data_IF_690958659195
#
_entry.id   IF_690958659195
#
_cell.length_a   1.000
_cell.length_b   1.000
_cell.length_c   1.000
_cell.angle_alpha   90.00
_cell.angle_beta   90.00
_cell.angle_gamma   90.00
#
_symmetry.space_group_name_H-M   'P 1'
#
loop_
_entity.id
_entity.type
_entity.pdbx_description
1 polymer ?
#
# COMPACT_ATOMS: atom_id res chain seq x y z
N UNK A 1 -10.04 23.44 -8.39
CA UNK A 1 -10.11 25.15 -7.17
C UNK A 1 -9.12 24.80 -5.85
N UNK A 2 -7.92 25.58 -6.21
CA UNK A 2 -6.72 25.00 -5.01
C UNK A 2 -7.72 26.71 -3.90
N UNK A 3 -8.05 26.01 -2.95
CA UNK A 3 -8.72 26.25 -1.73
C UNK A 3 -7.56 26.06 -0.49
N UNK A 4 -6.25 26.58 0.38
CA UNK A 4 -5.73 26.48 1.04
C UNK A 4 -5.78 27.43 1.93
N UNK A 5 -6.27 27.77 3.21
CA UNK A 5 -6.24 28.40 4.11
C UNK A 5 -5.34 28.84 5.03
N UNK A 6 -4.19 29.47 5.31
CA UNK A 6 -3.29 29.41 6.30
C UNK A 6 -2.95 30.94 6.16
N UNK A 7 -2.81 32.27 6.19
CA UNK A 7 -3.89 32.53 7.12
C UNK A 7 -4.70 33.58 6.59
N UNK A 8 -5.92 33.31 7.11
CA UNK A 8 -7.48 34.89 6.20
C UNK A 8 -6.76 35.03 5.19
N UNK A 9 -7.02 34.06 4.05
CA UNK A 9 -7.25 34.82 2.25
C UNK A 9 -8.66 35.44 2.38
N UNK A 10 -8.69 37.10 2.66
CA UNK A 10 -10.04 37.84 2.09
C UNK A 10 -10.07 37.20 1.11
N UNK A 11 -11.12 36.55 0.12
CA UNK A 11 -11.81 36.95 -1.20
C UNK A 11 -11.68 37.80 -1.78
N UNK A 12 -10.77 38.20 -2.15
CA UNK A 12 -10.37 39.66 -3.03
C UNK A 12 -9.54 38.66 -4.42
N UNK A 13 -10.55 38.96 -5.27
CA UNK A 13 -10.68 39.04 -7.00
C UNK A 13 -9.20 39.71 -6.74
N UNK A 14 -7.98 39.16 -7.70
CA UNK A 14 -7.31 39.97 -8.30
C UNK A 14 -7.51 40.67 -9.50
N UNK A 15 -7.59 41.62 -9.39
CA UNK A 15 -8.74 42.87 -10.41
C UNK A 15 -7.26 43.21 -11.19
N UNK A 16 -6.61 42.44 -11.98
CA UNK A 16 -5.72 43.12 -12.26
C UNK A 16 -6.15 42.29 -13.72
N UNK A 17 -5.53 43.82 -14.89
CA UNK A 17 -5.99 43.16 -16.31
C UNK A 17 -5.76 42.19 -16.90
N UNK A 18 -5.99 41.05 -17.46
CA UNK A 18 -5.80 40.10 -18.14
C UNK A 18 -4.39 39.95 -18.79
N UNK A 19 -3.91 40.68 -19.17
CA UNK A 19 -3.11 40.91 -20.44
C UNK A 19 -1.63 40.81 -20.15
N UNK A 20 -1.67 40.47 -18.50
CA UNK A 20 -0.18 40.05 -17.93
C UNK A 20 -0.02 38.63 -17.52
N UNK A 21 0.92 38.18 -18.25
CA UNK A 21 1.49 36.77 -17.87
C UNK A 21 2.14 36.65 -16.67
N UNK A 22 0.92 35.98 -15.72
CA UNK A 22 1.83 35.35 -14.76
C UNK A 22 2.69 34.46 -14.63
N UNK A 23 3.77 33.95 -14.25
CA UNK A 23 4.34 33.12 -14.40
C UNK A 23 4.58 32.29 -12.79
N UNK A 24 4.07 31.13 -12.78
CA UNK A 24 4.02 29.78 -11.88
C UNK A 24 5.45 29.21 -11.78
N UNK A 25 5.57 28.68 -10.79
CA UNK A 25 6.72 27.68 -10.72
C UNK A 25 6.14 26.93 -9.80
N UNK A 26 6.16 25.47 -10.49
CA UNK A 26 4.62 24.36 -9.93
C UNK A 26 5.85 23.60 -10.41
N UNK A 27 6.46 22.82 -9.03
CA UNK A 27 6.89 21.17 -9.39
C UNK A 27 5.96 20.07 -8.75
N UNK A 28 6.03 19.53 -9.85
CA UNK A 28 4.70 18.04 -9.84
C UNK A 28 5.49 16.86 -9.66
N UNK A 29 5.22 15.68 -8.76
CA UNK A 29 5.73 14.54 -8.74
C UNK A 29 5.82 13.82 -10.11
N UNK A 30 6.15 12.93 -10.67
CA UNK A 30 6.21 12.02 -11.60
C UNK A 30 4.90 11.40 -11.96
N UNK A 31 3.81 11.94 -13.07
CA UNK A 31 2.63 10.83 -13.33
C UNK A 31 1.40 11.74 -12.74
N UNK A 32 1.72 13.39 -12.02
CA UNK A 32 0.55 14.17 -11.77
C UNK A 32 0.87 14.96 -13.11
N UNK A 33 -0.64 15.37 -13.38
CA UNK A 33 -0.61 16.25 -14.28
C UNK A 33 -1.85 17.77 -14.52
N UNK A 34 -0.93 18.58 -14.54
CA UNK A 34 -1.19 19.56 -14.37
C UNK A 34 -2.12 20.58 -15.50
N UNK A 35 -2.99 21.03 -15.49
CA UNK A 35 -3.77 21.93 -16.58
C UNK A 35 -4.31 23.38 -16.50
N UNK A 36 -4.48 24.39 -16.99
CA UNK A 36 -5.78 25.27 -16.63
C UNK A 36 -6.47 24.80 -16.36
N UNK A 37 -7.57 25.64 -15.56
CA UNK A 37 -8.85 25.52 -14.86
C UNK A 37 -9.61 25.64 -16.56
N UNK A 38 -10.59 24.65 -16.58
CA UNK A 38 -11.46 25.01 -17.51
C UNK A 38 -12.70 26.75 -16.85
N UNK A 39 -12.01 26.99 -18.23
CA UNK A 39 -13.01 28.79 -17.97
C UNK A 39 -12.25 29.73 -17.65
N UNK A 40 -10.48 29.65 -16.74
CA UNK A 40 -10.21 30.49 -16.41
C UNK A 40 -9.26 31.62 -17.72
N UNK A 41 -9.14 31.27 -18.74
CA UNK A 41 -9.16 31.84 -19.78
C UNK A 41 -7.77 32.33 -20.48
N UNK A 42 -7.08 31.16 -19.79
CA UNK A 42 -5.62 30.60 -19.48
C UNK A 42 -4.90 29.91 -20.54
N UNK A 43 -3.26 29.79 -21.15
CA UNK A 43 -2.94 28.60 -21.34
C UNK A 43 -1.84 28.78 -20.18
N UNK A 44 -1.80 27.07 -20.23
CA UNK A 44 -0.85 26.62 -19.68
C UNK A 44 0.79 25.95 -20.44
N UNK A 45 1.95 26.57 -20.42
CA UNK A 45 2.94 25.77 -20.95
C UNK A 45 3.94 24.96 -19.81
N UNK A 46 4.15 23.73 -20.26
CA UNK A 46 5.21 23.00 -19.60
C UNK A 46 6.35 23.18 -20.33
N UNK A 47 7.38 24.19 -18.85
CA UNK A 47 8.69 24.26 -19.10
C UNK A 47 9.73 23.33 -19.57
N UNK A 48 9.22 21.89 -18.89
CA UNK A 48 10.24 21.03 -18.52
C UNK A 48 10.46 21.31 -17.07
N UNK A 49 11.24 20.34 -16.22
CA UNK A 49 11.41 19.68 -14.92
C UNK A 49 10.47 19.71 -13.92
N UNK A 50 9.32 20.59 -14.68
CA UNK A 50 8.21 20.47 -13.41
C UNK A 50 8.12 21.57 -13.15
N UNK A 51 8.12 22.27 -13.95
CA UNK A 51 7.75 24.28 -14.35
C UNK A 51 6.81 24.39 -14.72
N UNK A 52 5.77 25.27 -14.77
CA UNK A 52 4.74 25.54 -15.88
C UNK A 52 4.65 27.21 -15.71
N UNK A 53 3.98 27.52 -16.95
CA UNK A 53 4.04 29.30 -16.99
C UNK A 53 2.35 29.28 -17.54
N UNK A 54 1.79 29.75 -16.29
CA UNK A 54 0.62 30.23 -16.99
C UNK A 54 0.33 31.45 -17.62
N UNK A 55 -0.64 31.92 -18.95
CA UNK A 55 -0.17 33.08 -19.87
C UNK A 55 -1.73 33.36 -20.31
N UNK A 56 -2.34 34.36 -19.56
CA UNK A 56 -3.60 35.02 -19.66
C UNK A 56 -4.99 34.25 -19.12
N UNK A 57 -4.38 33.62 -17.54
CA UNK A 57 -5.29 32.87 -16.44
C UNK A 57 -4.66 33.46 -15.44
N UNK A 58 -5.82 33.28 -14.24
CA UNK A 58 -5.62 33.40 -12.69
C UNK A 58 -5.59 31.99 -12.23
N UNK A 59 -6.24 31.06 -12.60
CA UNK A 59 -6.23 29.50 -11.66
C UNK A 59 -5.86 28.47 -12.98
N UNK A 60 -5.33 27.57 -11.91
CA UNK A 60 -5.00 26.40 -12.38
C UNK A 60 -5.18 25.03 -11.65
N UNK A 61 -5.87 23.83 -11.90
CA UNK A 61 -6.49 22.65 -11.66
C UNK A 61 -5.34 21.90 -11.35
N UNK A 62 -5.08 20.67 -10.37
CA UNK A 62 -4.10 20.03 -10.24
C UNK A 62 -4.94 18.66 -9.74
N UNK A 63 -4.57 17.93 -10.86
CA UNK A 63 -5.63 16.48 -10.26
C UNK A 63 -4.66 15.35 -10.31
N UNK A 64 -4.77 14.76 -9.22
CA UNK A 64 -4.19 13.67 -8.06
C UNK A 64 -3.52 13.66 -7.82
N UNK A 65 -2.84 14.69 -6.40
CA UNK A 65 -2.04 14.75 -5.84
C UNK A 65 -3.04 15.70 -4.02
N UNK A 66 -2.34 15.45 -3.00
CA UNK A 66 -2.95 15.80 -2.10
C UNK A 66 -2.08 17.70 -1.66
N UNK A 67 -2.07 19.06 -1.70
CA UNK A 67 -1.36 19.84 -1.86
C UNK A 67 -1.64 20.35 -0.24
N UNK A 68 0.04 20.80 -0.08
CA UNK A 68 0.06 21.63 1.22
C UNK A 68 0.54 23.01 0.29
N UNK A 69 0.33 23.92 0.98
CA UNK A 69 0.82 25.14 0.56
C UNK A 69 1.37 25.88 1.46
N UNK A 70 2.72 26.79 0.97
CA UNK A 70 3.30 27.36 1.59
C UNK A 70 4.06 28.87 0.73
N UNK A 71 3.44 30.25 1.23
CA UNK A 71 3.54 31.08 0.76
C UNK A 71 4.45 32.22 1.18
N UNK A 72 5.44 32.76 0.90
CA UNK A 72 6.46 33.70 0.88
C UNK A 72 6.11 34.99 -0.04
N UNK A 73 5.37 36.20 -0.05
CA UNK A 73 5.50 37.12 -1.04
C UNK A 73 6.96 37.92 -0.86
N UNK A 74 7.00 38.73 -1.63
CA UNK A 74 7.75 40.30 -2.11
C UNK A 74 6.72 40.68 -2.68
N UNK A 75 6.91 41.88 -2.55
CA UNK A 75 6.26 42.73 -3.51
C UNK A 75 7.02 43.91 -4.10
N UNK A 76 6.68 44.04 -5.60
CA UNK A 76 8.29 44.31 -6.40
C UNK A 76 7.41 45.65 -6.45
N UNK A 77 7.27 46.50 -5.83
CA UNK A 77 6.93 47.95 -6.60
C UNK A 77 5.80 48.24 -7.53
N UNK A 78 4.69 47.89 -6.56
CA UNK A 78 3.31 48.30 -6.77
C UNK A 78 2.58 47.89 -7.70
N UNK A 79 2.95 46.87 -9.02
CA UNK A 79 2.57 46.83 -10.09
C UNK A 79 3.02 44.97 -10.50
N UNK A 80 3.97 44.66 -10.13
CA UNK A 80 3.98 43.26 -10.15
C UNK A 80 4.63 42.60 -8.84
N UNK A 81 3.25 41.61 -8.09
CA UNK A 81 3.43 40.40 -7.57
C UNK A 81 4.09 38.88 -8.12
N UNK A 82 5.60 39.28 -7.43
CA UNK A 82 6.41 37.79 -7.76
C UNK A 82 5.86 36.63 -7.16
N UNK A 83 5.01 35.27 -7.33
CA UNK A 83 4.62 34.63 -6.77
C UNK A 83 5.90 33.61 -6.53
N UNK A 84 6.67 33.58 -5.60
CA UNK A 84 7.47 33.44 -4.78
C UNK A 84 7.17 32.03 -3.44
N UNK A 85 5.99 31.40 -4.22
CA UNK A 85 5.50 29.85 -3.86
C UNK A 85 6.51 28.78 -4.61
N UNK A 86 7.42 28.65 -4.14
CA UNK A 86 7.66 27.12 -4.84
C UNK A 86 6.49 26.28 -3.79
N UNK A 87 5.77 26.10 -4.94
CA UNK A 87 4.06 25.30 -5.02
C UNK A 87 5.33 23.87 -4.75
N UNK A 88 5.27 23.48 -3.76
CA UNK A 88 6.14 22.46 -3.45
C UNK A 88 4.74 21.52 -2.66
N UNK A 89 4.80 20.26 -3.88
CA UNK A 89 3.77 19.15 -3.28
C UNK A 89 4.82 18.01 -2.49
N UNK A 90 5.11 18.64 -1.75
CA UNK A 90 5.10 17.50 -0.54
C UNK A 90 4.54 17.09 -0.24
N UNK A 91 3.93 15.56 -1.21
CA UNK A 91 3.30 14.49 -1.14
C UNK A 91 4.48 13.22 -1.04
N UNK A 92 4.63 13.25 0.30
CA UNK A 92 5.61 11.99 0.61
C UNK A 92 5.12 11.23 1.18
N UNK A 93 6.61 10.39 1.75
CA UNK A 93 6.00 9.01 2.29
C UNK A 93 5.93 9.16 3.54
N UNK A 94 6.00 10.02 4.41
CA UNK A 94 5.43 10.74 5.42
C UNK A 94 4.01 11.00 6.02
N UNK A 95 3.15 11.30 4.34
CA UNK A 95 1.97 11.79 4.27
C UNK A 95 1.12 10.45 3.93
N UNK A 96 1.43 9.36 4.04
CA UNK A 96 0.71 8.17 3.81
C UNK A 96 -0.83 7.93 3.86
N UNK A 97 -1.87 7.85 3.42
CA UNK A 97 -3.09 7.19 4.10
C UNK A 97 -3.54 6.27 3.31
N UNK A 98 -4.14 5.78 4.34
CA UNK A 98 -5.11 4.30 3.47
C UNK A 98 -5.67 4.83 2.42
N UNK A 99 -5.42 3.48 1.57
CA UNK A 99 -6.26 3.79 0.32
C UNK A 99 -4.72 4.68 -0.81
N UNK A 100 -3.96 4.74 -0.43
CA UNK A 100 -2.85 5.85 -1.68
C UNK A 100 -2.18 4.66 -2.44
N UNK A 101 -2.02 4.80 -3.76
CA UNK A 101 -1.22 4.09 -4.31
C UNK A 101 -0.35 4.65 -4.50
N UNK A 102 0.62 2.92 -4.13
CA UNK A 102 1.95 2.79 -3.82
C UNK A 102 2.58 2.72 -5.56
N UNK A 103 3.63 3.76 -5.71
CA UNK A 103 4.25 3.31 -7.31
C UNK A 103 5.46 3.75 -7.18
N UNK A 104 6.41 3.37 -8.48
CA UNK A 104 7.67 3.71 -8.59
C UNK A 104 7.91 4.73 -9.64
N UNK A 105 9.19 5.26 -9.73
CA UNK A 105 9.59 6.33 -10.92
C UNK A 105 10.77 4.82 -11.67
N UNK A 106 11.08 5.33 -12.45
CA UNK A 106 11.74 4.85 -13.58
C UNK A 106 13.34 4.51 -12.91
N UNK A 107 13.60 5.30 -12.10
CA UNK A 107 14.63 5.24 -11.15
C UNK A 107 14.57 3.81 -9.90
N UNK A 108 13.30 3.68 -9.76
CA UNK A 108 12.78 2.45 -8.94
C UNK A 108 12.57 3.02 -7.45
N UNK A 109 12.41 4.33 -7.53
CA UNK A 109 12.33 4.97 -6.18
C UNK A 109 11.09 5.16 -5.86
N UNK A 110 10.12 4.95 -4.84
CA UNK A 110 8.84 5.10 -4.30
C UNK A 110 8.37 6.13 -4.30
N UNK A 111 7.18 6.38 -4.55
CA UNK A 111 6.46 7.58 -4.24
C UNK A 111 5.01 7.42 -3.78
N UNK A 112 3.74 7.94 -3.51
CA UNK A 112 2.92 7.81 -3.36
C UNK A 112 1.55 8.57 -4.27
N UNK A 113 0.62 8.17 -4.64
CA UNK A 113 -0.45 9.16 -5.52
C UNK A 113 -1.59 8.63 -4.52
N UNK A 114 -2.61 9.60 -4.00
CA UNK A 114 -3.91 9.48 -3.02
C UNK A 114 -4.93 8.66 -4.05
N UNK A 115 -5.23 7.88 -3.11
CA UNK A 115 -6.24 6.93 -3.53
C UNK A 115 -7.25 7.36 -4.20
N UNK A 116 -7.93 8.63 -4.07
CA UNK A 116 -9.24 9.45 -5.11
C UNK A 116 -8.15 10.23 -6.02
N UNK A 117 -6.90 9.88 -6.62
CA UNK A 117 -6.77 10.64 -7.96
C UNK A 117 -7.32 10.01 -8.83
N UNK A 118 -7.07 10.16 -10.20
CA UNK A 118 -7.34 9.84 -11.69
C UNK A 118 -6.10 9.05 -11.66
N UNK A 119 -5.81 8.05 -12.07
CA UNK A 119 -4.24 7.43 -12.44
C UNK A 119 -4.25 7.29 -14.29
N UNK A 120 -3.27 7.68 -14.58
CA UNK A 120 -2.95 7.75 -16.17
C UNK A 120 -2.40 6.29 -16.47
N UNK A 121 -2.63 5.92 -17.64
CA UNK A 121 -1.81 4.43 -18.22
C UNK A 121 -0.11 4.76 -17.64
N UNK A 122 0.75 6.15 -17.51
CA UNK A 122 2.15 6.26 -17.12
C UNK A 122 2.71 5.65 -16.09
N UNK A 123 1.90 5.55 -15.11
CA UNK A 123 2.26 5.35 -13.89
C UNK A 123 2.45 4.12 -13.33
N UNK A 124 3.25 3.42 -12.88
CA UNK A 124 4.10 2.08 -12.59
C UNK A 124 3.57 2.03 -10.96
N UNK A 125 1.73 1.74 -10.58
CA UNK A 125 1.88 1.63 -9.60
C UNK A 125 1.88 0.13 -9.03
N UNK A 126 2.52 -0.31 -8.00
CA UNK A 126 2.74 -1.75 -7.27
C UNK A 126 2.24 -1.93 -6.14
N UNK A 127 1.50 -1.02 -5.72
CA UNK A 127 0.81 -1.66 -4.15
C UNK A 127 -0.28 -0.86 -3.66
N UNK A 128 -1.11 -0.78 -2.68
CA UNK A 128 -1.75 0.11 -1.85
C UNK A 128 -1.77 -0.17 -0.67
N UNK A 129 -1.33 1.12 -0.23
CA UNK A 129 -1.05 1.42 1.38
C UNK A 129 -2.49 0.88 1.95
N UNK A 130 -2.12 -0.05 2.93
CA UNK A 130 -3.38 -0.89 3.82
C UNK A 130 -3.44 -0.03 5.25
N UNK A 131 -2.17 0.05 5.63
CA UNK A 131 -1.97 0.75 7.01
C UNK A 131 -0.85 1.69 7.30
N UNK A 132 -1.01 3.21 7.66
CA UNK A 132 -0.20 3.91 8.07
C UNK A 132 0.20 3.68 9.74
N UNK A 133 -0.60 2.95 10.52
CA UNK A 133 0.20 2.76 12.23
C UNK A 133 1.40 1.94 11.83
N UNK A 134 2.30 2.20 12.53
CA UNK A 134 3.49 2.45 12.88
C UNK A 134 3.44 1.03 14.03
N UNK A 135 2.45 1.24 14.34
CA UNK A 135 2.28 0.11 15.91
C UNK A 135 1.87 -1.47 15.28
N UNK A 136 1.19 -1.26 13.88
CA UNK A 136 1.34 -2.58 12.96
C UNK A 136 2.39 -3.05 12.46
N UNK A 137 3.73 -2.62 12.13
CA UNK A 137 4.65 -2.91 11.32
C UNK A 137 5.69 -3.88 12.44
N UNK A 138 5.31 -5.10 12.05
CA UNK A 138 6.35 -5.86 13.21
C UNK A 138 7.52 -5.92 13.39
N UNK A 139 8.27 -6.22 14.57
CA UNK A 139 9.98 -5.81 14.57
C UNK A 139 10.93 -5.97 13.76
N UNK A 140 10.68 -6.88 13.25
CA UNK A 140 11.94 -7.41 12.00
C UNK A 140 11.83 -6.69 11.06
N UNK A 141 10.26 -6.36 10.70
CA UNK A 141 10.71 -5.47 9.67
C UNK A 141 10.94 -3.99 9.74
N UNK A 142 11.00 -3.16 10.70
CA UNK A 142 10.84 -2.41 11.04
C UNK A 142 12.92 -2.27 11.36
N UNK A 143 13.55 -3.36 11.82
CA UNK A 143 14.74 -3.76 11.74
C UNK A 143 15.53 -3.63 10.49
N UNK A 144 15.03 -4.25 9.46
CA UNK A 144 14.95 -4.65 7.94
C UNK A 144 15.54 -3.39 7.24
N UNK A 145 14.00 -2.33 7.53
CA UNK A 145 14.04 -0.84 7.31
C UNK A 145 15.54 0.29 7.86
N UNK A 146 15.40 -0.25 9.37
CA UNK A 146 16.56 0.44 9.85
C UNK A 146 17.98 0.08 9.04
N UNK A 147 17.91 -0.87 8.30
CA UNK A 147 19.20 -1.58 8.14
C UNK A 147 19.30 -1.00 6.43
N UNK A 148 18.86 -0.01 5.85
CA UNK A 148 18.39 0.27 4.76
C UNK A 148 18.52 1.65 4.98
N UNK A 149 18.71 2.51 6.17
CA UNK A 149 18.79 3.90 6.36
C UNK A 149 17.28 4.71 6.61
N UNK A 150 16.06 3.49 6.88
CA UNK A 150 14.80 3.99 7.23
C UNK A 150 14.61 4.32 8.31
N UNK A 151 14.87 5.21 9.09
CA UNK A 151 14.27 5.13 10.42
C UNK A 151 13.33 5.14 10.91
N UNK A 152 12.15 5.97 9.64
CA UNK A 152 10.98 6.42 10.38
C UNK A 152 10.42 5.29 9.77
N UNK A 153 9.58 4.34 9.51
CA UNK A 153 8.62 3.21 9.16
C UNK A 153 7.28 4.15 8.83
N UNK A 154 6.82 4.35 7.31
CA UNK A 154 5.41 5.05 7.24
C UNK A 154 3.62 4.42 7.06
N UNK A 155 4.46 3.21 6.65
CA UNK A 155 3.14 2.20 6.46
C UNK A 155 3.93 0.63 5.82
N UNK A 156 2.11 0.14 5.09
CA UNK A 156 1.90 -1.15 4.79
C UNK A 156 1.61 -1.12 3.64
N UNK A 157 2.33 -1.69 2.83
CA UNK A 157 1.57 -1.84 1.50
C UNK A 157 0.75 -3.24 0.96
N UNK A 158 -0.54 -3.44 0.21
CA UNK A 158 -0.62 -4.88 -0.47
C UNK A 158 -0.24 -4.79 -1.84
N UNK A 159 -0.22 -6.11 -2.20
CA UNK A 159 0.35 -5.92 -3.47
C UNK A 159 -1.16 -6.09 -4.63
N UNK A 160 -0.65 -5.54 -6.11
CA UNK A 160 -2.07 -5.49 -6.94
C UNK A 160 -2.13 -6.93 -7.71
N UNK A 161 -1.27 -7.34 -7.58
CA UNK A 161 -1.62 -9.04 -7.95
C UNK A 161 -1.29 -10.41 -6.99
N UNK A 162 -1.85 -11.40 -7.41
CA UNK A 162 -1.28 -12.69 -6.31
C UNK A 162 -0.11 -12.90 -7.39
N UNK A 163 0.99 -13.32 -6.24
CA UNK A 163 1.96 -14.03 -6.36
C UNK A 163 1.92 -15.33 -6.52
N UNK A 164 0.85 -16.44 -6.16
CA UNK A 164 0.48 -17.66 -6.59
C UNK A 164 -1.31 -17.41 -6.45
N UNK A 165 -1.81 -18.39 -7.64
CA UNK A 165 -3.56 -18.61 -7.35
C UNK A 165 -3.86 -19.66 -6.41
N UNK A 166 -2.79 -20.27 -6.10
CA UNK A 166 -2.97 -21.97 -5.01
C UNK A 166 -1.59 -22.57 -4.70
N UNK A 167 -1.22 -22.55 -3.63
CA UNK A 167 -0.13 -23.07 -3.06
C UNK A 167 -0.16 -23.74 -1.70
N UNK A 168 0.76 -24.30 -1.30
CA UNK A 168 0.69 -25.42 -0.12
C UNK A 168 1.78 -24.15 0.95
N UNK A 169 1.00 -23.96 2.18
CA UNK A 169 1.58 -23.18 3.59
C UNK A 169 3.28 -24.27 3.58
N UNK A 170 3.12 -25.22 4.18
CA UNK A 170 4.04 -25.75 4.29
C UNK A 170 3.58 -27.44 4.84
N UNK A 171 4.73 -28.53 5.14
CA UNK A 171 4.58 -29.43 5.44
C UNK A 171 3.53 -29.88 6.83
N UNK A 172 2.28 -30.95 6.60
CA UNK A 172 1.60 -30.93 7.27
C UNK A 172 2.17 -32.16 8.65
N UNK A 173 1.57 -31.81 9.67
CA UNK A 173 2.49 -32.50 10.76
C UNK A 173 3.82 -31.94 11.37
N UNK A 174 4.31 -30.78 10.73
CA UNK A 174 5.39 -29.93 11.44
C UNK A 174 4.90 -28.66 11.84
N UNK A 175 4.89 -28.42 12.85
CA UNK A 175 4.86 -27.58 14.12
C UNK A 175 5.89 -26.74 13.71
N UNK A 176 5.69 -25.56 13.24
CA UNK A 176 7.40 -24.85 12.83
C UNK A 176 7.63 -23.85 14.72
N UNK A 177 6.51 -23.92 14.94
CA UNK A 177 6.36 -23.17 16.38
C UNK A 177 7.32 -24.15 17.42
N UNK A 178 7.28 -25.24 17.45
CA UNK A 178 8.00 -26.10 18.24
C UNK A 178 9.67 -26.08 18.73
N UNK A 179 9.84 -25.19 18.11
CA UNK A 179 11.48 -24.24 18.56
C UNK A 179 12.00 -22.91 18.29
N UNK A 180 11.05 -22.23 18.54
CA UNK A 180 10.59 -20.71 18.44
C UNK A 180 11.44 -20.12 19.84
N UNK A 181 12.43 -19.50 20.28
CA UNK A 181 12.86 -18.35 21.35
C UNK A 181 12.06 -17.52 21.59
N UNK A 182 12.24 -16.59 23.03
CA UNK A 182 11.82 -15.63 23.35
C UNK A 182 11.71 -14.53 22.42
N UNK A 183 11.22 -14.17 21.58
CA UNK A 183 11.23 -12.44 20.39
C UNK A 183 12.02 -13.20 18.77
N UNK A 184 11.77 -14.65 19.00
CA UNK A 184 11.61 -15.34 17.73
C UNK A 184 10.85 -15.41 16.47
N UNK A 185 10.69 -15.18 15.13
CA UNK A 185 9.58 -16.19 14.48
C UNK A 185 9.02 -17.30 14.86
N UNK A 186 7.68 -17.95 14.99
CA UNK A 186 7.09 -18.98 15.27
C UNK A 186 7.06 -19.26 16.76
N UNK A 187 7.18 -18.53 17.58
CA UNK A 187 7.06 -17.94 18.75
C UNK A 187 5.55 -18.97 19.64
N UNK A 188 4.68 -18.74 18.91
CA UNK A 188 3.60 -19.44 19.38
C UNK A 188 2.52 -20.03 18.43
N UNK A 189 1.82 -20.22 18.04
CA UNK A 189 0.40 -21.35 17.19
C UNK A 189 -0.42 -19.78 17.36
N UNK A 190 -1.06 -19.65 16.49
CA UNK A 190 -1.65 -18.53 16.34
C UNK A 190 -3.19 -18.74 16.43
N UNK A 191 -3.91 -19.61 17.46
CA UNK A 191 -4.64 -20.57 17.61
C UNK A 191 -5.96 -19.87 17.74
N UNK A 192 -6.27 -18.67 18.73
CA UNK A 192 -7.15 -17.36 18.75
C UNK A 192 -7.28 -16.52 17.98
N UNK A 193 -8.14 -15.76 17.87
CA UNK A 193 -8.87 -14.50 16.85
C UNK A 193 -8.17 -13.04 17.59
N UNK A 194 -7.81 -13.72 19.10
CA UNK A 194 -6.76 -12.56 19.84
C UNK A 194 -5.20 -12.68 19.11
N UNK A 195 -4.88 -13.89 19.09
CA UNK A 195 -3.35 -13.96 18.73
C UNK A 195 -3.45 -13.68 16.92
N UNK A 196 -4.17 -14.07 16.52
CA UNK A 196 -4.28 -13.80 14.68
C UNK A 196 -4.48 -12.27 15.07
N UNK A 197 -4.89 -11.18 15.59
CA UNK A 197 -5.32 -9.85 15.34
C UNK A 197 -3.74 -9.37 15.64
N UNK A 198 -2.88 -9.78 16.92
CA UNK A 198 -1.97 -9.51 17.51
C UNK A 198 -0.68 -9.86 16.69
N UNK A 199 -1.12 -10.91 16.00
CA UNK A 199 0.45 -11.69 15.04
C UNK A 199 0.59 -10.70 13.85
N UNK A 200 1.44 -9.47 13.91
CA UNK A 200 1.98 -8.84 12.85
C UNK A 200 3.24 -8.51 12.60
N UNK A 201 3.93 -9.88 12.53
CA UNK A 201 5.00 -10.31 12.33
C UNK A 201 5.68 -10.72 10.59
N UNK A 202 4.85 -10.69 9.77
CA UNK A 202 4.57 -11.68 8.57
C UNK A 202 6.25 -11.12 7.84
N UNK A 203 6.49 -10.24 7.78
CA UNK A 203 8.10 -10.44 7.62
C UNK A 203 9.00 -11.17 7.89
N UNK A 204 9.14 -11.45 9.77
CA UNK A 204 9.42 -12.47 10.37
C UNK A 204 9.70 -13.65 9.62
N UNK A 205 8.20 -14.00 10.01
CA UNK A 205 7.67 -15.42 9.88
C UNK A 205 7.64 -16.15 7.85
N UNK A 206 7.76 -14.74 7.29
CA UNK A 206 8.07 -15.57 6.04
C UNK A 206 9.73 -15.57 5.65
N UNK A 207 10.67 -14.75 6.15
CA UNK A 207 11.84 -15.09 6.31
C UNK A 207 12.41 -16.27 6.93
N UNK A 208 12.25 -16.37 7.95
CA UNK A 208 12.69 -17.70 8.72
C UNK A 208 12.29 -18.66 7.83
N UNK A 209 11.01 -18.76 7.37
CA UNK A 209 10.40 -19.77 6.40
C UNK A 209 11.90 -20.19 5.87
N UNK A 210 12.15 -19.09 4.48
CA UNK A 210 13.41 -19.09 3.72
C UNK A 210 14.04 -19.37 4.11
N UNK A 211 15.29 -18.64 5.04
CA UNK A 211 16.60 -19.18 5.66
C UNK A 211 16.74 -20.07 6.03
N UNK A 212 15.57 -20.86 6.50
CA UNK A 212 15.14 -22.56 7.11
C UNK A 212 15.66 -23.05 6.32
N UNK A 213 14.13 -23.51 5.23
CA UNK A 213 14.44 -23.89 4.01
C UNK A 213 14.85 -23.59 2.89
N UNK A 214 15.17 -22.65 2.30
CA UNK A 214 15.79 -21.95 1.16
C UNK A 214 17.03 -22.73 0.73
N UNK A 215 18.11 -23.76 1.40
CA UNK A 215 18.94 -24.57 1.19
C UNK A 215 18.60 -25.88 1.03
N UNK A 216 17.35 -26.11 1.64
CA UNK A 216 17.28 -27.55 0.49
C UNK A 216 16.40 -27.21 -0.46
N UNK A 217 16.95 -27.97 -1.06
CA UNK A 217 16.96 -27.38 -2.51
C UNK A 217 15.22 -28.17 -3.24
N UNK A 218 14.86 -28.42 -2.83
CA UNK A 218 13.24 -28.86 -2.81
C UNK A 218 12.11 -28.25 -1.93
N UNK A 219 12.95 -27.92 -0.71
CA UNK A 219 11.80 -28.12 0.28
C UNK A 219 10.75 -26.53 0.35
N UNK A 220 11.85 -25.83 -0.07
CA UNK A 220 10.70 -24.54 -0.37
C UNK A 220 10.22 -24.42 -1.68
N UNK A 221 10.29 -24.62 -2.96
CA UNK A 221 9.87 -24.68 -4.03
C UNK A 221 8.52 -25.32 -4.20
N UNK A 222 8.64 -26.88 -3.77
CA UNK A 222 7.64 -27.77 -3.79
C UNK A 222 6.94 -27.91 -2.28
N UNK A 223 7.11 -28.08 -0.98
CA UNK A 223 6.53 -27.72 0.06
C UNK A 223 5.79 -26.37 0.83
N UNK A 224 7.14 -25.05 0.77
CA UNK A 224 6.69 -24.38 1.42
C UNK A 224 6.57 -22.72 0.56
N UNK A 225 5.44 -23.72 -0.95
CA UNK A 225 5.04 -22.73 -2.44
C UNK A 225 4.79 -21.46 -1.61
N UNK A 226 3.63 -21.51 -0.62
CA UNK A 226 3.04 -19.78 -0.64
C UNK A 226 4.31 -19.10 -0.27
N UNK A 227 5.44 -19.33 0.79
CA UNK A 227 6.77 -18.41 1.03
C UNK A 227 7.66 -18.38 -0.10
N UNK A 228 7.83 -19.87 -0.99
CA UNK A 228 8.69 -19.60 -2.64
C UNK A 228 7.72 -18.42 -3.13
N UNK A 229 6.76 -18.52 -3.67
CA UNK A 229 6.06 -17.20 -4.74
C UNK A 229 6.19 -16.09 -3.85
N UNK A 230 6.09 -15.55 -2.49
CA UNK A 230 6.01 -14.65 -1.48
C UNK A 230 7.58 -13.88 -2.07
N UNK A 231 8.42 -14.70 -1.66
CA UNK A 231 9.76 -14.68 -2.40
C UNK A 231 10.42 -13.99 -3.58
N UNK A 232 9.80 -15.17 -4.16
CA UNK A 232 9.86 -14.63 -5.99
C UNK A 232 8.88 -13.26 -6.41
N UNK A 233 7.88 -12.69 -5.82
CA UNK A 233 7.36 -11.59 -6.43
C UNK A 233 7.86 -10.32 -6.47
N UNK A 234 7.79 -9.85 -7.49
CA UNK A 234 8.72 -8.87 -7.91
C UNK A 234 9.87 -8.84 -8.33
N UNK A 235 9.96 -10.12 -8.56
CA UNK A 235 11.51 -10.48 -8.73
C UNK A 235 11.49 -10.57 -10.90
N UNK A 236 12.84 -10.50 -11.06
CA UNK A 236 12.77 -11.24 -12.75
C UNK A 236 12.48 -12.57 -13.16
N UNK A 237 13.06 -13.53 -12.23
CA UNK A 237 12.16 -14.77 -12.62
C UNK A 237 10.77 -15.03 -12.53
N UNK A 238 9.64 -14.05 -11.51
CA UNK A 238 8.57 -13.98 -11.63
C UNK A 238 7.94 -13.53 -13.07
N UNK A 239 6.73 -13.73 -13.53
CA UNK A 239 5.63 -12.79 -14.14
C UNK A 239 5.24 -11.70 -13.50
N UNK A 240 5.90 -11.45 -12.39
CA UNK A 240 5.52 -9.93 -11.24
C UNK A 240 6.55 -9.21 -11.23
N UNK A 241 7.28 -8.90 -12.06
CA UNK A 241 9.00 -8.53 -11.92
C UNK A 241 8.40 -6.76 -12.07
N UNK A 242 7.42 -6.43 -12.94
CA UNK A 242 7.52 -4.97 -13.08
C UNK A 242 6.83 -4.71 -11.45
N UNK A 243 6.52 -5.32 -10.19
CA UNK A 243 6.18 -4.72 -9.31
C UNK A 243 6.97 -5.20 -8.31
N UNK A 244 8.20 -5.16 -8.71
CA UNK A 244 9.32 -5.20 -8.22
C UNK A 244 9.68 -3.50 -6.84
N UNK A 245 9.53 -3.92 -5.71
CA UNK A 245 9.36 -3.20 -4.46
C UNK A 245 10.71 -2.55 -4.55
N UNK A 246 10.76 -1.03 -4.19
CA UNK A 246 11.65 -0.05 -4.33
C UNK A 246 13.06 -0.57 -2.86
N UNK A 247 13.86 -0.01 -3.01
CA UNK A 247 15.45 -0.43 -2.42
C UNK A 247 14.78 -0.43 -0.91
N UNK A 248 14.60 1.36 -0.73
CA UNK A 248 14.30 1.74 0.69
C UNK A 248 12.82 0.91 1.15
N UNK A 249 12.12 -0.63 1.18
CA UNK A 249 11.12 -1.05 1.48
C UNK A 249 11.70 -2.34 2.53
N UNK A 250 10.80 -2.96 2.93
CA UNK A 250 11.22 -3.98 3.09
C UNK A 250 11.83 -5.49 2.30
N UNK A 251 11.12 -5.47 0.87
CA UNK A 251 10.69 -6.39 -0.19
C UNK A 251 9.27 -6.73 0.50
N UNK A 252 8.57 -7.40 -0.54
CA UNK A 252 7.60 -8.12 -0.45
C UNK A 252 7.78 -9.66 0.12
N UNK A 253 6.52 -9.69 1.47
CA UNK A 253 6.63 -10.74 2.15
C UNK A 253 4.93 -11.37 2.26
N UNK A 254 4.80 -12.72 2.72
CA UNK A 254 3.45 -12.99 3.28
C UNK A 254 3.20 -12.48 4.20
N UNK A 255 1.70 -11.77 3.83
CA UNK A 255 1.66 -10.63 5.33
C UNK A 255 0.94 -11.88 6.58
N UNK A 256 0.98 -11.17 7.53
CA UNK A 256 0.45 -12.35 8.94
C UNK A 256 -1.14 -12.02 9.00
N UNK A 257 -1.98 -12.99 10.05
CA UNK A 257 -3.19 -12.67 10.28
C UNK A 257 -3.88 -11.19 10.60
N UNK A 258 -2.53 -11.08 11.59
CA UNK A 258 -2.94 -9.65 11.98
C UNK A 258 -2.88 -8.76 11.06
N UNK A 259 -2.38 -8.62 10.03
CA UNK A 259 -1.82 -7.87 9.12
C UNK A 259 -2.85 -7.93 7.52
N UNK A 260 -3.57 -9.12 7.55
CA UNK A 260 -5.17 -9.49 7.26
C UNK A 260 -6.28 -8.86 7.68
N UNK A 261 -6.17 -8.58 9.02
CA UNK A 261 -6.91 -8.12 9.74
C UNK A 261 -7.42 -6.57 9.23
N UNK A 262 -5.66 -6.12 9.17
CA UNK A 262 -5.77 -4.74 8.75
C UNK A 262 -6.28 -4.19 7.68
N UNK A 263 -5.79 -5.25 6.26
CA UNK A 263 -6.79 -5.07 5.05
C UNK A 263 -7.98 -5.21 5.05
N UNK A 264 -8.38 -5.72 5.55
CA UNK A 264 -9.99 -5.90 5.36
C UNK A 264 -10.64 -5.11 6.26
N UNK A 265 -10.03 -4.66 7.39
CA UNK A 265 -10.84 -3.56 8.16
C UNK A 265 -10.28 -2.04 7.57
N UNK A 266 -9.30 -1.43 7.20
CA UNK A 266 -8.79 -0.49 6.47
C UNK A 266 -9.11 -0.26 5.09
N UNK A 267 -8.79 -1.51 3.95
CA UNK A 267 -9.44 -1.26 2.49
C UNK A 267 -10.64 -2.01 2.61
N UNK A 268 -11.14 -3.19 3.55
CA UNK A 268 -12.63 -4.08 2.92
C UNK A 268 -13.28 -3.35 3.91
N UNK A 269 -12.98 -2.19 5.12
CA UNK A 269 -14.53 -1.73 5.21
C UNK A 269 -15.25 -2.54 6.22
N UNK A 270 -14.67 -3.65 7.27
CA UNK A 270 -15.08 -4.32 7.67
C UNK A 270 -14.55 -4.40 9.13
N UNK A 271 -15.66 -3.70 10.21
CA UNK A 271 -15.59 -3.74 11.52
C UNK A 271 -15.32 -5.04 11.88
N UNK A 272 -13.89 -4.96 12.44
CA UNK A 272 -13.46 -6.26 13.43
C UNK A 272 -13.20 -6.31 14.75
N UNK A 273 -13.36 -4.96 15.03
CA UNK A 273 -13.12 -4.68 16.56
C UNK A 273 -13.40 -5.64 17.80
N UNK A 274 -14.96 -6.12 17.38
CA UNK A 274 -15.39 -6.64 18.29
C UNK A 274 -14.98 -8.76 18.37
N UNK A 275 -13.82 -8.76 17.83
CA UNK A 275 -13.22 -10.16 17.62
C UNK A 275 -11.69 -10.01 18.23
N UNK A 276 -11.32 -8.80 18.57
CA UNK A 276 -9.78 -8.89 18.69
C UNK A 276 -9.25 -9.05 19.80
N UNK A 277 -10.30 -9.45 20.91
CA UNK A 277 -9.94 -9.92 22.57
C UNK A 277 -10.54 -11.33 22.44
N UNK A 278 -11.00 -12.02 21.05
CA UNK A 278 -11.86 -13.06 21.36
C UNK A 278 -10.90 -14.34 21.64
N UNK A 279 -11.04 -15.51 21.94
CA UNK A 279 -10.32 -16.71 22.47
C UNK A 279 -10.74 -17.78 21.43
N UNK A 280 -12.32 -17.50 20.45
CA UNK A 280 -12.67 -18.30 19.59
C UNK A 280 -11.48 -18.51 18.60
N UNK A 281 -11.42 -19.80 18.21
CA UNK A 281 -10.05 -20.05 16.74
C UNK A 281 -10.28 -19.43 16.15
N UNK A 282 -11.40 -18.83 15.54
CA UNK A 282 -12.24 -18.29 13.98
C UNK A 282 -12.96 -17.74 14.43
N UNK A 283 -13.96 -17.06 12.85
CA UNK A 283 -15.16 -16.57 13.04
C UNK A 283 -15.39 -16.54 11.76
N UNK A 284 -17.00 -16.41 11.46
CA UNK A 284 -17.51 -15.94 10.27
C UNK A 284 -18.37 -14.73 10.39
N UNK A 285 -18.25 -13.80 9.36
CA UNK A 285 -18.93 -12.89 9.15
C UNK A 285 -19.92 -12.67 8.03
N UNK A 286 -20.97 -12.87 8.67
CA UNK A 286 -22.59 -12.77 7.06
C UNK A 286 -21.90 -11.34 6.81
N UNK A 287 -22.75 -11.67 5.04
CA UNK A 287 -22.74 -10.91 4.59
C UNK A 287 -21.45 -9.28 3.89
N UNK A 288 -20.17 -10.25 5.28
CA UNK A 288 -19.34 -9.14 4.71
C UNK A 288 -18.16 -9.97 3.53
N UNK A 289 -18.24 -10.81 3.09
CA UNK A 289 -17.32 -11.06 1.99
C UNK A 289 -18.02 -10.35 0.51
N UNK A 290 -18.88 -9.82 -0.06
CA UNK A 290 -19.54 -8.90 -0.72
C UNK A 290 -18.64 -7.75 -0.85
N UNK A 291 -19.07 -7.42 1.02
CA UNK A 291 -18.73 -5.82 0.85
C UNK A 291 -17.23 -5.93 1.34
N UNK A 292 -16.15 -6.78 1.41
CA UNK A 292 -14.80 -6.50 1.63
C UNK A 292 -14.40 -6.13 -0.02
N UNK A 293 -14.60 -7.01 -0.82
CA UNK A 293 -14.58 -7.32 -2.02
C UNK A 293 -15.04 -6.29 -2.74
N UNK A 294 -16.10 -5.86 -2.80
CA UNK A 294 -16.65 -4.55 -3.52
C UNK A 294 -15.31 -3.40 -3.22
N UNK A 295 -15.19 -2.74 -1.75
CA UNK A 295 -14.44 -1.94 -1.38
C UNK A 295 -13.18 -2.07 -1.55
N UNK A 296 -12.34 -3.13 -1.51
CA UNK A 296 -11.35 -3.50 -2.15
C UNK A 296 -10.96 -3.38 -3.65
N UNK A 297 -11.51 -3.79 -4.54
CA UNK A 297 -11.92 -3.66 -5.72
C UNK A 297 -12.16 -2.53 -5.89
N UNK A 298 -12.71 -1.16 -5.65
CA UNK A 298 -12.66 0.15 -5.78
C UNK A 298 -11.23 0.86 -5.92
N UNK A 299 -10.26 0.45 -5.34
CA UNK A 299 -8.91 0.83 -5.72
C UNK A 299 -8.43 -0.22 -6.91
N UNK A 300 -8.44 -1.18 -7.04
CA UNK A 300 -7.39 -2.38 -8.01
C UNK A 300 -8.05 -1.84 -8.94
N UNK A 301 -9.37 -1.43 -9.00
CA UNK A 301 -9.67 -1.15 -10.45
C UNK A 301 -9.28 0.00 -11.40
N UNK A 302 -8.64 0.95 -10.49
CA UNK A 302 -8.21 2.39 -11.22
C UNK A 302 -6.99 1.65 -11.60
N UNK A 303 -6.39 0.46 -11.34
CA UNK A 303 -4.79 0.32 -11.96
C UNK A 303 -4.96 -0.91 -13.31
N UNK A 304 -4.51 -0.42 -14.12
CA UNK A 304 -4.34 -1.48 -15.21
C UNK A 304 -3.33 -2.78 -14.78
N UNK A 305 -4.06 -4.33 -15.15
CA UNK A 305 -3.76 -5.38 -14.82
C UNK A 305 -3.24 -5.74 -13.21
N UNK A 306 -4.22 -5.18 -12.23
CA UNK A 306 -4.24 -5.60 -11.28
C UNK A 306 -5.46 -6.64 -11.17
N UNK A 307 -5.13 -7.44 -9.94
CA UNK A 307 -5.90 -8.69 -9.70
C UNK A 307 -7.08 -8.40 -8.95
N UNK A 308 -7.94 -8.43 -9.06
CA UNK A 308 -9.55 -7.76 -8.55
C UNK A 308 -9.23 -9.27 -7.89
N UNK A 309 -9.87 -8.56 -6.60
CA UNK A 309 -10.89 -9.97 -5.23
C UNK A 309 -11.45 -10.58 -5.90
N UNK A 310 -12.32 -11.96 -5.67
CA UNK A 310 -13.94 -12.53 -5.92
C UNK A 310 -14.21 -12.85 -4.54
N UNK A 311 -15.55 -13.61 -4.80
CA UNK A 311 -15.97 -14.64 -4.06
C UNK A 311 -15.28 -16.14 -4.67
N UNK A 312 -15.36 -16.72 -3.44
CA UNK A 312 -14.85 -18.05 -3.82
C UNK A 312 -13.91 -18.22 -3.58
N UNK A 313 -12.67 -17.37 -2.85
CA UNK A 313 -10.97 -17.15 -3.16
C UNK A 313 -10.99 -17.03 -1.29
N UNK A 314 -9.75 -17.83 -1.52
CA UNK A 314 -9.00 -18.17 -0.18
C UNK A 314 -7.37 -17.46 -0.24
N UNK A 315 -6.62 -17.13 1.25
CA UNK A 315 -5.55 -16.41 0.93
C UNK A 315 -4.70 -16.65 2.32
N UNK A 316 -3.72 -17.14 2.02
CA UNK A 316 -3.12 -17.97 3.34
C UNK A 316 -2.29 -16.53 3.69
N UNK A 317 -1.82 -16.38 4.94
CA UNK A 317 -1.43 -15.64 5.94
C UNK A 317 0.29 -16.40 6.64
N UNK A 318 1.08 -15.66 6.98
CA UNK A 318 2.18 -16.35 7.41
C UNK A 318 2.41 -17.05 8.59
N UNK A 319 0.89 -17.03 9.12
CA UNK A 319 0.45 -17.24 10.84
C UNK A 319 0.55 -18.91 10.90
N UNK A 320 0.94 -19.37 11.13
CA UNK A 320 1.11 -21.11 11.88
C UNK A 320 -0.42 -20.59 12.68
N UNK A 321 -1.12 -22.13 12.53
CA UNK A 321 -2.04 -22.02 13.45
C UNK A 321 -1.90 -23.58 14.37
N UNK A 322 -1.20 -24.54 13.38
CA UNK A 322 -0.80 -25.71 14.49
C UNK A 322 0.17 -26.46 13.48
N UNK A 323 0.85 -27.40 14.02
CA UNK A 323 1.51 -28.33 13.14
C UNK A 323 0.84 -28.40 11.90
N UNK A 324 -0.45 -28.67 11.79
CA UNK A 324 -1.34 -29.36 10.61
C UNK A 324 -2.02 -27.89 10.01
N UNK A 325 -1.77 -27.49 10.41
CA UNK A 325 -2.85 -26.19 10.18
C UNK A 325 -2.02 -24.67 9.85
N UNK A 326 -2.58 -23.83 9.07
CA UNK A 326 -2.09 -22.54 9.13
C UNK A 326 -3.20 -21.15 9.22
N UNK A 327 -3.10 -20.32 9.49
CA UNK A 327 -4.32 -19.13 9.26
C UNK A 327 -4.81 -18.68 7.69
N UNK A 328 -5.66 -18.62 7.89
CA UNK A 328 -6.32 -18.31 6.35
C UNK A 328 -7.34 -17.29 6.43
N UNK A 329 -7.51 -16.65 5.34
CA UNK A 329 -9.01 -15.61 5.48
C UNK A 329 -9.73 -16.21 4.25
N UNK A 330 -10.67 -16.21 3.85
CA UNK A 330 -12.04 -16.86 2.77
C UNK A 330 -12.73 -15.93 2.66
N UNK A 331 -12.89 -15.60 1.90
CA UNK A 331 -14.47 -14.72 1.30
C UNK A 331 -15.03 -15.96 -0.04
N UNK A 332 -16.10 -16.37 1.03
CA UNK A 332 -16.89 -17.36 0.57
C UNK A 332 -17.94 -17.58 -0.33
N UNK A 333 -18.49 -18.08 -1.03
CA UNK A 333 -19.76 -17.81 -2.09
C UNK A 333 -21.00 -17.69 -1.47
N UNK A 334 -21.34 -18.12 -0.29
CA UNK A 334 -22.44 -17.57 0.16
C UNK A 334 -22.25 -16.35 1.34
N UNK A 335 -21.53 -15.52 0.85
CA UNK A 335 -21.44 -14.18 1.43
C UNK A 335 -20.89 -13.98 2.33
N UNK A 336 -20.38 -15.24 3.24
CA UNK A 336 -19.26 -15.42 4.36
C UNK A 336 -17.93 -14.60 4.31
N UNK A 337 -17.37 -13.60 5.30
CA UNK A 337 -16.45 -13.89 5.52
C UNK A 337 -15.39 -14.31 6.73
N UNK A 338 -14.56 -14.89 6.25
CA UNK A 338 -13.50 -15.90 7.43
C UNK A 338 -12.55 -15.95 7.90
N UNK A 339 -12.01 -15.56 9.00
CA UNK A 339 -10.90 -15.39 9.70
C UNK A 339 -11.04 -16.85 10.60
N UNK A 340 -9.68 -17.48 9.73
CA UNK A 340 -9.86 -19.24 9.74
C UNK A 340 -8.89 -19.50 9.61
N UNK A 341 -8.33 -21.25 9.76
CA UNK A 341 -7.14 -21.76 9.72
C UNK A 341 -7.57 -23.07 8.50
N UNK A 342 -6.68 -23.40 7.75
CA UNK A 342 -6.54 -24.76 6.43
C UNK A 342 -5.35 -25.36 6.57
N UNK A 343 -5.73 -26.65 6.34
CA UNK A 343 -4.31 -27.65 6.17
C UNK A 343 -3.65 -27.07 5.96
N UNK A 344 -1.93 -27.27 6.03
CA UNK A 344 -1.16 -26.88 5.66
C UNK A 344 -0.27 -27.04 3.93
N UNK A 345 -0.76 -28.48 3.93
CA UNK A 345 -0.57 -29.30 2.58
C UNK A 345 -1.41 -28.93 1.31
N UNK A 346 -2.76 -27.79 1.80
CA UNK A 346 -3.93 -27.93 0.79
C UNK A 346 -3.23 -26.72 -0.26
N UNK A 347 -3.83 -26.67 -1.33
CA UNK A 347 -2.91 -25.99 -2.74
C UNK A 347 -4.28 -24.82 -3.03
N UNK A 348 -5.32 -24.71 -2.20
CA UNK A 348 -6.28 -23.81 -2.73
C UNK A 348 -6.21 -22.59 -2.67
N UNK A 349 -5.43 -22.06 -1.30
CA UNK A 349 -4.97 -20.82 -0.92
C UNK A 349 -4.28 -19.98 -1.69
N UNK A 350 -4.60 -18.70 -2.06
CA UNK A 350 -3.43 -17.78 -2.86
C UNK A 350 -2.46 -16.96 -1.81
N UNK A 351 -1.26 -16.44 -2.50
CA UNK A 351 -0.84 -15.18 -1.50
C UNK A 351 -0.84 -13.78 -2.49
N UNK A 352 -1.13 -13.13 -1.60
CA UNK A 352 -1.34 -11.64 -1.53
C UNK A 352 0.05 -11.38 -0.98
N UNK A 353 1.06 -10.50 -1.43
CA UNK A 353 1.82 -9.95 -0.46
C UNK A 353 1.93 -8.68 -0.12
N UNK A 354 2.26 -8.26 1.19
CA UNK A 354 3.07 -7.33 1.59
C UNK A 354 4.41 -6.43 1.58
N UNK A 355 4.51 -5.42 1.37
CA UNK A 355 5.54 -4.86 2.65
C UNK A 355 5.57 -4.11 3.51
N UNK A 356 6.60 -3.44 3.99
CA UNK A 356 6.61 -1.87 4.41
C UNK A 356 7.59 -1.53 4.09
N UNK A 357 7.44 -0.28 4.07
CA UNK A 357 8.30 1.33 3.49
C UNK A 357 8.40 2.62 4.37
#
# INVERSE_FOLDING_TARGET
>A
TVTGNGTAWTDTSIDTDPDVAVTYRITAPEGVTIKAAPGSGGSLTDDGNGSYTLLGGNAVTIIGARIGIKGLYEVADGTTYTLKSDLLIEYSLADARVGDFYCKNSSGEGYLIPGDASLTEAVTCIGIVYSTDVSRIGTAAKQALKKKDVSTPHGLVMALTDASEGCRWGESSKDENSGGADGAPFKANTTTLQKQYNNVDGYAETHWIIDTYGNDGTALPDTYTAFYHASRYGTAESSTGKYAAPEKTTGWFLPSMGQWWDILSNLGGIDLTRYQDKTDPFTSIPDAAPIAVANMNTYLQKISGATPFSRNTYFWSSSEYSGYSACNVRFYSDDYLYLNYNYKDYSNNRVRCSFAF
#
